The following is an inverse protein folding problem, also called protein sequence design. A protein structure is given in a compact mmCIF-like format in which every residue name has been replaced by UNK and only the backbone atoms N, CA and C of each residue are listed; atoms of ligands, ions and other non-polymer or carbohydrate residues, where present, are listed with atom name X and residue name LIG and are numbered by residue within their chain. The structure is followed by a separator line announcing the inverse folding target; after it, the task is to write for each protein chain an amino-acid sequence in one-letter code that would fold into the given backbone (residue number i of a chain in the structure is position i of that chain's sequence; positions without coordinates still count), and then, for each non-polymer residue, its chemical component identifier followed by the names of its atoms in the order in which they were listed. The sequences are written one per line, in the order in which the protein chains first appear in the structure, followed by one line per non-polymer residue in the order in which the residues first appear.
data_IF_756390601458
#
_entry.id   IF_756390601458
#
_cell.length_a   1.000
_cell.length_b   1.000
_cell.length_c   1.000
_cell.angle_alpha   90.00
_cell.angle_beta   90.00
_cell.angle_gamma   90.00
#
_symmetry.space_group_name_H-M   'P 1'
#
loop_
_entity.id
_entity.type
_entity.pdbx_description
1 polymer ?
#
# COMPACT_ATOMS: atom_id res chain seq x y z
N UNK A 1 -12.02 -6.10 21.63
CA UNK A 1 -11.19 -5.36 20.54
C UNK A 1 -10.34 -4.20 21.35
N UNK A 2 -11.08 -3.29 22.92
CA UNK A 2 -10.71 -2.77 23.16
C UNK A 2 -9.25 -3.10 23.93
N UNK A 3 -9.09 -4.26 24.61
CA UNK A 3 -8.30 -4.66 25.34
C UNK A 3 -6.85 -5.24 24.27
N UNK A 4 -7.16 -5.49 23.36
CA UNK A 4 -6.21 -6.32 22.02
C UNK A 4 -6.05 -4.43 21.46
N UNK A 5 -6.98 -4.08 21.10
CA UNK A 5 -6.25 -3.14 20.06
C UNK A 5 -6.42 -1.90 20.77
N UNK A 6 -7.18 -1.30 21.76
CA UNK A 6 -6.62 -0.30 22.49
C UNK A 6 -5.43 -0.35 23.41
N UNK A 7 -4.79 -1.47 23.48
CA UNK A 7 -3.89 -1.33 24.81
C UNK A 7 -3.12 -2.63 24.69
N UNK A 8 -3.01 -3.82 24.53
CA UNK A 8 -2.03 -4.53 24.47
C UNK A 8 -0.87 -4.96 23.02
N UNK A 9 -1.85 -4.54 21.79
CA UNK A 9 -1.23 -4.49 20.77
C UNK A 9 -0.75 -3.48 20.28
N UNK A 10 -1.36 -2.08 20.78
CA UNK A 10 -1.43 -0.49 20.76
C UNK A 10 0.40 -0.35 21.15
N UNK A 11 1.16 0.42 20.10
CA UNK A 11 2.58 0.84 20.08
C UNK A 11 2.53 2.10 20.90
N UNK A 12 2.09 2.56 22.24
CA UNK A 12 2.03 3.47 22.97
C UNK A 12 3.17 4.41 23.20
N UNK A 13 3.87 5.92 23.09
CA UNK A 13 4.18 6.26 23.48
C UNK A 13 5.15 6.34 25.12
N UNK A 14 6.27 6.16 24.82
CA UNK A 14 7.29 5.70 25.95
C UNK A 14 6.75 4.15 26.51
N UNK A 15 5.83 3.73 26.16
CA UNK A 15 5.62 2.49 26.80
C UNK A 15 6.06 1.53 26.74
N UNK A 16 6.94 0.41 27.12
CA UNK A 16 7.52 -0.83 26.49
C UNK A 16 6.36 -2.38 25.91
N UNK A 17 6.73 -2.69 24.44
CA UNK A 17 5.51 -3.07 23.99
C UNK A 17 6.94 -4.30 23.28
N UNK A 18 6.00 -5.69 23.56
CA UNK A 18 6.74 -7.01 23.18
C UNK A 18 6.01 -6.68 21.28
N UNK A 19 7.38 -6.92 20.52
CA UNK A 19 6.83 -6.90 18.86
C UNK A 19 7.84 -7.73 18.08
N UNK A 20 7.55 -8.19 17.13
CA UNK A 20 8.63 -8.85 15.63
C UNK A 20 9.02 -7.78 15.36
N UNK A 21 10.02 -7.27 15.07
CA UNK A 21 10.47 -6.21 13.98
C UNK A 21 11.63 -7.35 13.40
N UNK A 22 11.18 -6.72 11.84
CA UNK A 22 12.12 -7.35 10.31
C UNK A 22 13.20 -6.38 10.12
N UNK A 23 14.11 -6.51 9.83
CA UNK A 23 15.67 -5.71 9.71
C UNK A 23 15.52 -6.11 8.44
N UNK A 24 16.15 -5.15 7.23
CA UNK A 24 15.58 -5.55 5.81
C UNK A 24 16.87 -4.54 5.37
N UNK A 25 17.85 -5.19 4.46
CA UNK A 25 18.96 -4.27 3.43
C UNK A 25 18.25 -4.59 2.11
N UNK A 26 18.45 -3.35 1.67
CA UNK A 26 18.21 -3.03 0.48
C UNK A 26 19.57 -2.17 -0.31
N UNK A 27 19.49 -2.72 -1.57
CA UNK A 27 20.64 -1.92 -2.80
C UNK A 27 19.94 -0.85 -2.47
N UNK A 28 21.02 0.04 -3.35
CA UNK A 28 20.59 1.37 -3.96
C UNK A 28 19.47 1.71 -5.04
N UNK A 29 19.06 0.81 -5.35
CA UNK A 29 18.02 0.33 -6.66
C UNK A 29 17.03 0.04 -5.67
N UNK A 30 16.30 -0.36 -4.42
CA UNK A 30 15.50 -0.64 -3.69
C UNK A 30 15.31 -2.07 -3.95
N UNK A 31 16.05 -2.69 -4.28
CA UNK A 31 16.12 -4.57 -4.28
C UNK A 31 16.27 -5.00 -3.05
N UNK A 32 15.42 -5.83 -3.17
CA UNK A 32 15.82 -6.76 -1.10
C UNK A 32 16.94 -7.57 -1.26
N UNK A 33 17.79 -7.05 -0.69
CA UNK A 33 19.24 -8.34 -0.66
C UNK A 33 19.28 -9.14 0.38
N UNK A 34 18.38 -8.69 1.77
CA UNK A 34 18.22 -9.91 3.11
C UNK A 34 17.19 -9.28 3.52
N UNK A 35 16.98 -10.28 4.19
CA UNK A 35 15.71 -10.04 5.56
C UNK A 35 16.02 -10.80 6.68
N UNK A 36 16.24 -10.47 8.11
CA UNK A 36 15.99 -11.43 9.35
C UNK A 36 15.20 -10.62 10.19
N UNK A 37 14.10 -11.67 11.02
CA UNK A 37 12.66 -11.24 12.08
C UNK A 37 13.37 -11.48 13.55
N UNK A 38 13.04 -10.43 14.01
CA UNK A 38 14.01 -10.40 15.80
C UNK A 38 12.59 -10.18 16.49
N UNK A 39 12.39 -10.99 17.40
CA UNK A 39 11.80 -10.78 18.84
C UNK A 39 12.42 -9.66 19.25
N UNK A 40 11.54 -8.58 20.08
CA UNK A 40 11.95 -7.52 20.94
C UNK A 40 11.01 -7.08 21.96
N UNK A 41 11.61 -6.49 22.50
CA UNK A 41 10.79 -5.15 23.19
C UNK A 41 11.01 -3.70 23.08
N UNK A 42 10.09 -3.23 22.12
CA UNK A 42 9.94 -1.82 22.04
C UNK A 42 9.53 -0.92 22.55
N UNK A 43 10.24 0.45 22.63
CA UNK A 43 9.53 1.38 23.36
C UNK A 43 9.37 2.55 22.20
N UNK A 44 7.92 2.71 21.79
CA UNK A 44 8.25 4.37 20.91
C UNK A 44 8.40 5.28 21.59
N UNK A 45 9.32 6.40 20.81
CA UNK A 45 9.91 7.31 20.93
C UNK A 45 8.69 8.76 21.13
N UNK A 46 7.91 8.25 19.72
CA UNK A 46 7.04 9.53 19.22
C UNK A 46 5.95 8.20 18.63
N UNK A 47 4.46 9.34 18.73
CA UNK A 47 3.22 8.58 17.89
C UNK A 47 2.50 10.34 17.00
N UNK A 48 3.68 10.02 15.94
CA UNK A 48 3.31 11.30 15.32
C UNK A 48 1.78 10.21 14.26
N UNK A 49 1.31 11.94 13.47
CA UNK A 49 0.57 11.82 12.73
C UNK A 49 1.01 11.99 11.47
N UNK A 50 0.21 11.26 10.08
CA UNK A 50 0.62 11.52 8.50
C UNK A 50 1.12 13.39 8.36
N UNK A 51 0.01 13.64 8.84
CA UNK A 51 -0.28 15.21 8.34
C UNK A 51 1.16 15.83 8.73
N UNK A 52 1.63 15.86 10.47
CA UNK A 52 2.63 16.30 10.69
C UNK A 52 3.94 15.75 10.56
N UNK A 53 3.84 14.96 10.32
CA UNK A 53 5.13 14.29 9.67
C UNK A 53 5.25 14.82 7.88
N UNK A 54 3.93 14.93 7.29
CA UNK A 54 4.70 15.26 5.96
C UNK A 54 4.74 17.40 6.05
N UNK A 55 4.00 17.44 6.69
CA UNK A 55 4.69 19.03 7.05
C UNK A 55 6.07 19.30 7.24
N UNK A 56 6.55 18.22 8.26
CA UNK A 56 8.07 18.51 8.61
C UNK A 56 8.58 18.48 7.37
N UNK A 57 8.64 17.29 7.28
CA UNK A 57 9.20 16.93 5.54
C UNK A 57 9.04 18.19 4.64
N UNK A 58 8.12 19.29 4.10
CA UNK A 58 8.08 19.82 3.57
C UNK A 58 8.49 21.03 4.01
N UNK A 59 9.24 21.72 4.75
CA UNK A 59 9.83 22.60 5.75
C UNK A 59 9.13 23.15 6.93
N UNK A 60 8.22 22.91 7.13
CA UNK A 60 7.64 23.08 8.66
C UNK A 60 7.54 22.33 9.63
N UNK A 61 8.52 22.42 10.32
CA UNK A 61 8.43 21.24 11.67
C UNK A 61 7.64 21.80 13.09
N UNK A 62 7.08 21.24 13.51
CA UNK A 62 6.76 21.49 14.81
C UNK A 62 7.68 20.65 15.93
N UNK A 63 7.57 20.89 17.59
CA UNK A 63 8.20 20.48 18.54
C UNK A 63 8.08 19.30 18.66
N UNK A 64 7.64 18.59 18.28
CA UNK A 64 7.48 17.07 18.58
C UNK A 64 8.13 15.97 17.09
N UNK A 65 8.08 16.97 16.34
CA UNK A 65 8.68 16.46 14.59
C UNK A 65 10.30 16.95 14.66
N UNK A 66 10.40 17.97 14.69
CA UNK A 66 11.57 18.79 15.04
C UNK A 66 12.88 18.07 15.49
N UNK A 67 12.78 17.67 16.55
CA UNK A 67 14.34 16.32 16.81
C UNK A 67 13.62 15.36 16.32
N UNK A 68 13.03 15.01 16.02
CA UNK A 68 13.30 13.77 14.75
C UNK A 68 13.36 13.87 13.19
N UNK A 69 13.47 15.05 12.82
CA UNK A 69 13.51 15.18 11.56
C UNK A 69 14.70 14.85 11.16
N UNK A 70 15.77 15.30 11.64
CA UNK A 70 17.22 14.91 10.54
C UNK A 70 17.68 13.64 11.04
N UNK A 71 17.75 12.84 12.62
CA UNK A 71 17.78 11.71 12.37
C UNK A 71 16.82 10.37 12.14
N UNK A 72 15.78 10.90 12.06
CA UNK A 72 14.66 9.93 11.88
C UNK A 72 13.87 9.78 10.56
N UNK A 73 12.96 11.33 10.33
CA UNK A 73 12.10 11.22 9.35
C UNK A 73 12.96 11.12 7.99
N UNK A 74 14.16 12.03 7.86
CA UNK A 74 15.00 12.21 6.30
C UNK A 74 15.38 11.09 6.07
N UNK A 75 16.10 9.98 6.88
CA UNK A 75 16.21 8.91 6.47
C UNK A 75 15.27 7.61 6.18
N UNK A 76 13.93 7.85 6.64
CA UNK A 76 12.89 7.14 6.51
C UNK A 76 12.25 7.20 5.10
N UNK A 77 12.90 8.83 4.94
CA UNK A 77 12.09 9.17 3.73
C UNK A 77 13.04 8.84 2.34
N UNK A 78 14.20 8.75 2.54
CA UNK A 78 15.17 8.43 1.65
C UNK A 78 15.18 7.12 1.19
N UNK A 79 14.70 6.26 2.11
CA UNK A 79 14.78 4.53 2.28
C UNK A 79 13.19 4.49 1.13
N UNK A 80 12.42 5.30 1.65
CA UNK A 80 11.05 5.30 0.99
C UNK A 80 11.02 5.90 -0.76
N UNK A 81 12.09 6.70 -0.94
CA UNK A 81 12.11 7.16 -2.49
C UNK A 81 13.08 6.15 -2.96
N UNK A 82 14.04 4.79 -2.47
CA UNK A 82 14.68 4.18 -3.05
C UNK A 82 13.54 3.06 -3.33
N UNK A 83 12.31 2.43 -2.26
CA UNK A 83 11.37 1.87 -2.58
C UNK A 83 10.65 2.09 -3.86
N UNK A 84 9.69 3.23 -3.61
CA UNK A 84 8.91 3.93 -4.87
C UNK A 84 9.11 3.95 -6.54
N UNK A 85 11.15 3.81 -6.23
CA UNK A 85 11.97 3.71 -7.51
C UNK A 85 11.82 2.38 -7.67
N UNK A 86 11.78 1.26 -7.00
CA UNK A 86 11.93 -0.03 -7.23
C UNK A 86 10.12 -0.35 -7.71
N UNK A 87 9.47 0.22 -6.72
CA UNK A 87 7.55 -0.02 -7.06
C UNK A 87 7.78 0.28 -8.91
N UNK A 88 7.83 1.13 -8.97
CA UNK A 88 7.44 2.02 -10.81
C UNK A 88 8.09 0.82 -11.47
N UNK A 89 9.61 -0.15 -11.16
CA UNK A 89 10.01 -0.62 -12.33
C UNK A 89 8.80 -1.81 -11.82
N UNK A 90 8.16 -2.49 -10.97
CA UNK A 90 7.57 -3.60 -10.74
C UNK A 90 6.25 -2.85 -11.20
N UNK A 91 5.64 -1.90 -11.40
CA UNK A 91 4.39 -1.44 -11.65
C UNK A 91 3.63 -2.25 -11.58
N UNK A 92 2.80 -2.22 -9.90
CA UNK A 92 1.87 -2.65 -9.46
C UNK A 92 0.41 -1.86 -10.08
N UNK A 93 -0.55 -2.71 -10.02
CA UNK A 93 -1.58 -1.22 -10.85
C UNK A 93 -1.99 -0.19 -9.53
N UNK A 94 -1.97 0.77 -10.55
CA UNK A 94 -2.16 1.98 -9.91
C UNK A 94 -3.11 2.80 -10.84
N UNK A 95 -4.29 2.55 -9.55
CA UNK A 95 -5.88 3.39 -9.97
C UNK A 95 -6.00 4.62 -8.54
N UNK A 96 -6.36 5.28 -9.64
CA UNK A 96 -6.81 6.92 -9.01
C UNK A 96 -8.14 6.79 -8.86
N UNK A 97 -8.14 6.43 -7.58
CA UNK A 97 -9.52 6.61 -6.90
C UNK A 97 -9.56 7.42 -5.63
N UNK A 98 -10.22 8.61 -5.98
CA UNK A 98 -10.49 9.65 -4.92
C UNK A 98 -11.25 9.24 -3.59
N UNK A 99 -11.23 9.18 -2.37
CA UNK A 99 -11.69 8.72 -1.24
C UNK A 99 -12.47 9.97 -0.98
N UNK A 100 -13.58 10.30 -0.84
CA UNK A 100 -14.16 11.22 -0.11
C UNK A 100 -14.55 11.08 1.37
N UNK A 101 -13.89 12.51 1.65
CA UNK A 101 -13.99 13.08 3.26
C UNK A 101 -15.67 13.48 3.10
N UNK A 102 -16.48 13.15 4.31
CA UNK A 102 -17.89 13.70 4.66
C UNK A 102 -17.18 14.56 5.53
N UNK A 103 -17.28 16.16 6.34
CA UNK A 103 -17.41 16.78 7.69
C UNK A 103 -18.73 16.50 7.56
N UNK A 104 -19.14 16.19 9.11
CA UNK A 104 -19.97 17.01 9.78
C UNK A 104 -20.09 18.20 11.11
N UNK A 105 -20.85 18.73 10.37
CA UNK A 105 -20.92 19.93 11.73
C UNK A 105 -21.70 19.58 12.72
N UNK A 106 -21.57 19.76 13.88
CA UNK A 106 -21.77 19.77 15.12
C UNK A 106 -23.41 19.70 15.35
N UNK A 107 -24.40 19.80 14.09
CA UNK A 107 -25.78 19.75 13.96
C UNK A 107 -25.65 18.04 12.97
N UNK A 108 -25.27 17.51 12.84
CA UNK A 108 -25.07 16.27 12.51
C UNK A 108 -25.10 16.34 10.87
N UNK A 109 -25.36 17.65 10.28
CA UNK A 109 -25.45 17.95 8.85
C UNK A 109 -23.99 17.63 7.98
N UNK A 110 -24.05 17.45 6.93
CA UNK A 110 -22.84 17.59 5.77
C UNK A 110 -22.82 19.16 5.92
N UNK A 111 -21.05 19.46 6.56
CA UNK A 111 -20.59 20.72 6.31
C UNK A 111 -19.69 20.57 4.96
N UNK A 112 -19.05 19.86 4.64
CA UNK A 112 -18.04 19.67 3.24
C UNK A 112 -18.26 17.73 3.12
N UNK A 113 -17.90 18.04 1.43
CA UNK A 113 -17.39 16.73 0.93
C UNK A 113 -16.38 17.23 0.30
N UNK A 114 -14.76 16.65 0.70
CA UNK A 114 -13.44 16.85 0.43
C UNK A 114 -13.01 15.31 -0.30
N UNK A 115 -11.88 15.95 -1.34
CA UNK A 115 -11.29 14.58 -1.25
C UNK A 115 -10.09 14.00 -0.06
N UNK A 116 -9.72 12.97 0.25
CA UNK A 116 -8.70 12.96 0.48
C UNK A 116 -7.59 12.81 0.08
N UNK A 117 -6.78 13.56 0.66
CA UNK A 117 -5.33 14.04 -0.23
C UNK A 117 -4.49 12.25 0.57
N UNK A 118 -3.91 11.66 -0.10
CA UNK A 118 -3.06 10.98 -0.08
C UNK A 118 -1.34 11.12 -0.38
N UNK A 119 -1.02 11.63 1.02
CA UNK A 119 -0.03 12.12 1.55
C UNK A 119 1.32 11.25 0.94
N UNK A 120 2.21 11.49 0.98
CA UNK A 120 3.71 10.89 0.55
C UNK A 120 4.01 10.23 2.03
N UNK A 121 3.31 10.60 3.37
CA UNK A 121 3.88 9.91 4.42
C UNK A 121 2.94 8.44 4.63
N UNK A 122 1.67 8.27 4.21
CA UNK A 122 0.56 7.29 4.40
C UNK A 122 1.41 6.35 2.93
N UNK A 123 2.03 6.56 1.91
CA UNK A 123 2.74 5.74 0.84
C UNK A 123 3.95 5.17 1.33
N UNK A 124 4.63 6.01 2.14
CA UNK A 124 6.13 5.55 2.95
C UNK A 124 5.18 4.49 4.31
N UNK A 125 4.28 4.36 4.46
CA UNK A 125 4.45 3.34 5.58
C UNK A 125 3.72 2.12 5.09
N UNK A 126 3.14 2.21 3.94
CA UNK A 126 2.35 1.34 2.78
C UNK A 126 3.63 0.26 2.10
N UNK A 127 4.70 1.33 1.53
CA UNK A 127 5.36 0.37 1.02
C UNK A 127 6.55 -0.85 1.93
N UNK A 128 6.16 0.60 2.98
CA UNK A 128 6.98 -0.72 3.89
C UNK A 128 6.41 -2.12 4.46
N UNK A 129 5.14 -1.83 4.92
CA UNK A 129 4.32 -2.56 4.89
C UNK A 129 4.07 -3.73 4.40
N UNK A 130 3.84 -3.54 2.52
CA UNK A 130 3.87 -4.37 2.23
C UNK A 130 5.26 -5.37 1.89
N UNK A 131 6.59 -4.82 2.00
CA UNK A 131 8.23 -5.39 1.40
C UNK A 131 8.06 -6.35 3.50
N UNK A 132 7.48 -5.81 4.38
CA UNK A 132 7.67 -6.42 5.32
C UNK A 132 6.75 -7.60 5.07
N UNK A 133 5.88 -7.60 4.65
CA UNK A 133 4.75 -8.71 4.30
C UNK A 133 5.43 -9.76 3.32
N UNK A 134 5.69 -9.18 1.83
CA UNK A 134 6.34 -9.80 1.74
C UNK A 134 7.69 -11.18 2.05
N UNK A 135 8.59 -10.40 2.93
CA UNK A 135 9.45 -10.49 3.59
C UNK A 135 9.32 -11.95 4.64
N UNK A 136 7.45 -12.29 5.22
CA UNK A 136 7.33 -12.78 5.91
C UNK A 136 6.87 -14.11 4.97
N UNK A 137 6.15 -13.41 4.15
CA UNK A 137 5.62 -14.62 2.88
C UNK A 137 7.18 -15.53 2.69
N UNK A 138 8.25 -14.84 2.95
CA UNK A 138 9.36 -15.55 1.96
C UNK A 138 9.85 -16.61 3.13
N UNK A 139 9.91 -15.52 4.28
CA UNK A 139 10.44 -17.04 5.17
C UNK A 139 9.75 -17.73 5.85
N UNK A 140 8.54 -18.07 5.45
CA UNK A 140 7.38 -19.09 6.14
C UNK A 140 7.67 -20.21 4.95
N UNK A 141 7.45 -19.81 3.43
CA UNK A 141 7.85 -20.32 2.55
C UNK A 141 9.07 -21.32 2.87
N UNK A 142 10.30 -20.48 2.50
CA UNK A 142 11.78 -21.01 2.69
C UNK A 142 11.72 -21.99 4.34
N UNK A 143 11.09 -21.98 5.14
CA UNK A 143 10.94 -22.67 6.40
C UNK A 143 10.09 -24.10 5.81
N UNK A 144 8.92 -24.25 4.90
CA UNK A 144 8.22 -24.88 4.35
C UNK A 144 7.00 -24.82 5.92
N UNK A 145 6.56 -23.77 6.08
CA UNK A 145 5.57 -23.51 7.40
C UNK A 145 4.16 -23.11 6.65
N UNK A 146 3.17 -23.82 6.88
CA UNK A 146 1.67 -23.14 6.47
C UNK A 146 1.80 -22.17 6.84
N UNK A 147 1.01 -21.48 5.98
CA UNK A 147 0.78 -20.20 5.80
C UNK A 147 0.00 -19.56 4.74
N UNK A 148 -1.32 -18.45 5.16
CA UNK A 148 -2.88 -17.95 4.62
C UNK A 148 -1.88 -16.91 3.37
N UNK A 149 -1.70 -17.11 2.61
CA UNK A 149 -1.32 -15.66 1.41
C UNK A 149 -2.47 -14.76 1.48
N UNK A 150 -2.00 -13.93 0.70
CA UNK A 150 -3.23 -13.16 0.59
C UNK A 150 -2.96 -12.91 -1.25
N UNK A 151 -3.99 -13.76 -1.76
CA UNK A 151 -3.84 -13.79 -3.44
C UNK A 151 -4.79 -13.15 -3.77
N UNK A 152 -4.71 -12.37 -4.99
CA UNK A 152 -5.00 -11.66 -6.00
C UNK A 152 -4.88 -12.00 -7.17
N UNK A 153 -5.76 -13.04 -7.77
CA UNK A 153 -5.88 -13.50 -9.29
C UNK A 153 -5.84 -12.38 -10.03
N UNK A 154 -5.77 -12.92 -11.53
CA UNK A 154 -5.84 -12.13 -13.09
C UNK A 154 -7.34 -11.62 -13.17
N UNK A 155 -7.69 -10.76 -13.84
CA UNK A 155 -9.25 -10.32 -14.27
C UNK A 155 -9.77 -11.80 -15.11
N UNK A 156 -10.99 -12.10 -14.85
CA UNK A 156 -11.37 -13.30 -15.72
C UNK A 156 -11.34 -12.12 -17.56
N UNK A 157 -11.23 -13.28 -18.04
CA UNK A 157 -11.40 -13.11 -20.04
C UNK A 157 -12.58 -12.03 -20.47
N UNK A 158 -13.67 -12.65 -19.34
CA UNK A 158 -15.39 -12.29 -19.85
C UNK A 158 -15.06 -10.28 -19.21
N UNK A 159 -14.50 -10.66 -17.91
CA UNK A 159 -14.46 -9.00 -17.18
C UNK A 159 -13.68 -8.15 -18.18
N UNK A 160 -12.02 -8.64 -18.87
CA UNK A 160 -11.55 -7.92 -19.18
C UNK A 160 -11.59 -7.69 -20.56
N UNK A 161 -12.89 -8.69 -21.42
CA UNK A 161 -13.65 -8.20 -22.75
C UNK A 161 -14.50 -6.89 -22.40
N UNK A 162 -15.30 -6.79 -20.99
CA UNK A 162 -16.13 -6.06 -21.20
C UNK A 162 -15.83 -4.37 -20.60
N UNK A 163 -14.31 -4.69 -20.18
CA UNK A 163 -13.19 -3.75 -20.14
C UNK A 163 -13.07 -2.95 -21.33
N UNK A 164 -12.59 -4.12 -22.47
CA UNK A 164 -12.15 -3.60 -23.61
C UNK A 164 -13.04 -2.81 -24.18
N UNK A 165 -14.20 -3.87 -24.36
CA UNK A 165 -15.64 -2.78 -24.89
C UNK A 165 -15.82 -0.89 -24.47
N UNK A 166 -15.77 -1.07 -23.26
CA UNK A 166 -15.79 0.22 -22.56
C UNK A 166 -15.13 1.03 -22.46
N UNK A 167 -13.84 0.85 -22.42
CA UNK A 167 -12.38 1.06 -23.15
C UNK A 167 -12.92 1.52 -24.41
N UNK A 168 -13.18 0.69 -25.82
CA UNK A 168 -13.40 1.17 -26.68
C UNK A 168 -14.41 2.20 -26.94
N UNK A 169 -14.92 2.06 -26.50
CA UNK A 169 -16.51 3.00 -26.27
C UNK A 169 -16.00 4.53 -26.14
N UNK A 170 -15.14 4.23 -24.88
CA UNK A 170 -14.19 5.88 -24.55
C UNK A 170 -13.13 5.95 -25.42
N UNK A 171 -12.81 5.52 -26.48
CA UNK A 171 -11.60 6.06 -27.92
C UNK A 171 -10.35 5.50 -27.52
N UNK A 172 -10.12 4.76 -26.16
CA UNK A 172 -8.73 4.03 -25.66
C UNK A 172 -9.13 2.33 -26.22
N UNK A 173 -7.57 2.20 -26.44
CA UNK A 173 -7.29 1.11 -26.37
C UNK A 173 -6.67 -0.23 -25.81
N UNK A 174 -7.46 -1.47 -25.42
CA UNK A 174 -6.56 -2.10 -24.83
C UNK A 174 -6.32 -3.42 -25.21
N UNK A 175 -5.15 -3.97 -25.94
CA UNK A 175 -4.77 -5.03 -26.64
C UNK A 175 -5.06 -6.15 -26.07
N UNK A 176 -5.63 -7.23 -27.21
CA UNK A 176 -5.97 -8.71 -26.97
C UNK A 176 -5.17 -9.46 -27.71
N UNK A 177 -5.05 -10.95 -27.05
CA UNK A 177 -4.26 -11.92 -27.22
C UNK A 177 -3.09 -11.77 -26.90
N UNK A 178 -2.46 -11.41 -25.86
CA UNK A 178 -1.61 -10.83 -25.02
C UNK A 178 -1.85 -11.34 -23.55
N UNK A 179 -0.23 -12.20 -22.66
CA UNK A 179 -0.79 -12.31 -21.44
C UNK A 179 -0.71 -11.20 -20.73
N UNK A 180 -1.63 -10.73 -19.89
CA UNK A 180 -2.00 -9.24 -19.06
C UNK A 180 -1.20 -9.05 -18.02
N UNK A 181 -0.72 -8.05 -17.61
CA UNK A 181 -0.06 -7.46 -17.17
C UNK A 181 -0.71 -5.91 -16.28
N UNK A 182 -0.12 -5.99 -15.13
CA UNK A 182 -0.78 -4.93 -14.27
C UNK A 182 -0.37 -3.49 -15.16
N UNK A 183 1.05 -3.50 -15.83
CA UNK A 183 1.36 -2.19 -16.97
C UNK A 183 0.82 -2.25 -18.04
N UNK A 184 -0.12 -3.06 -18.66
CA UNK A 184 -1.50 -3.04 -19.70
C UNK A 184 -2.10 -1.83 -19.30
N UNK A 185 -2.69 -1.92 -18.07
CA UNK A 185 -3.95 -1.54 -17.41
C UNK A 185 -3.21 -0.14 -17.11
N UNK A 186 -2.10 -0.10 -16.24
CA UNK A 186 -1.72 1.33 -15.68
C UNK A 186 -1.70 2.49 -17.41
N UNK A 187 -0.97 1.28 -18.43
CA UNK A 187 -1.15 2.27 -19.70
C UNK A 187 -2.53 2.99 -19.85
N UNK A 188 -3.42 2.24 -19.99
CA UNK A 188 -4.62 2.52 -20.24
C UNK A 188 -5.32 3.78 -19.44
N UNK A 189 -5.07 3.41 -18.00
CA UNK A 189 -5.33 4.58 -16.90
C UNK A 189 -4.50 5.79 -17.24
N UNK A 190 -3.48 6.04 -17.74
CA UNK A 190 -2.90 6.78 -18.06
C UNK A 190 -3.23 7.70 -19.58
N UNK A 191 -3.21 6.94 -20.05
CA UNK A 191 -4.13 7.50 -21.51
C UNK A 191 -5.44 7.93 -21.13
N UNK A 192 -5.95 7.80 -20.09
CA UNK A 192 -7.41 8.19 -19.77
C UNK A 192 -7.21 9.27 -19.10
N UNK A 193 -5.74 9.46 -18.44
CA UNK A 193 -5.80 10.51 -17.11
C UNK A 193 -6.23 12.11 -17.54
N UNK A 194 -6.42 12.88 -16.89
CA UNK A 194 -6.98 14.17 -17.26
C UNK A 194 -7.87 14.22 -18.28
N UNK A 195 -8.88 13.26 -18.97
CA UNK A 195 -9.77 13.32 -19.38
C UNK A 195 -11.18 13.32 -18.77
N UNK A 196 -12.32 13.81 -19.75
CA UNK A 196 -13.75 13.36 -19.23
C UNK A 196 -14.12 11.96 -18.50
N UNK A 197 -13.23 11.19 -19.41
CA UNK A 197 -13.29 9.69 -19.27
C UNK A 197 -12.77 9.05 -18.08
N UNK A 198 -12.02 9.50 -17.48
CA UNK A 198 -10.68 9.34 -16.69
C UNK A 198 -11.31 8.52 -15.25
N UNK A 199 -12.63 9.30 -15.18
CA UNK A 199 -13.34 8.34 -13.61
C UNK A 199 -14.30 7.09 -14.49
N UNK A 200 -14.84 7.22 -15.39
CA UNK A 200 -15.34 5.76 -15.95
C UNK A 200 -14.27 4.60 -16.13
N UNK A 201 -13.14 5.01 -16.57
CA UNK A 201 -11.83 4.07 -17.04
C UNK A 201 -11.42 3.38 -15.84
N UNK A 202 -10.90 4.14 -14.95
CA UNK A 202 -10.79 3.94 -13.52
C UNK A 202 -11.67 2.88 -12.63
N UNK A 203 -12.65 3.40 -12.78
CA UNK A 203 -14.43 2.33 -12.25
C UNK A 203 -13.91 0.97 -13.32
N UNK A 204 -14.07 0.91 -14.59
CA UNK A 204 -14.75 0.14 -14.97
C UNK A 204 -13.08 -1.13 -14.42
N UNK A 205 -11.87 -0.21 -14.93
CA UNK A 205 -10.91 -0.97 -14.16
C UNK A 205 -10.98 -2.09 -13.27
N UNK A 206 -11.19 -0.96 -12.22
CA UNK A 206 -11.50 -1.95 -10.61
C UNK A 206 -12.48 -2.59 -10.83
N UNK A 207 -13.75 -2.30 -11.35
CA UNK A 207 -14.85 -3.49 -11.47
C UNK A 207 -14.18 -4.79 -12.18
N UNK A 208 -13.28 -4.71 -13.20
CA UNK A 208 -12.76 -5.99 -13.83
C UNK A 208 -12.02 -6.69 -12.60
N UNK A 209 -11.27 -5.83 -11.91
CA UNK A 209 -10.53 -6.94 -11.23
C UNK A 209 -11.24 -8.32 -9.85
N UNK A 210 -10.34 -9.02 -10.31
CA UNK A 210 -10.83 -10.32 -8.66
C UNK A 210 -10.78 -9.43 -7.76
N UNK A 211 -11.78 -10.22 -6.97
CA UNK A 211 -11.26 -10.15 -5.20
C UNK A 211 -10.61 -10.66 -4.67
N UNK A 212 -9.43 -10.19 -4.06
CA UNK A 212 -8.26 -10.09 -2.85
C UNK A 212 -9.02 -11.42 -1.99
N UNK A 213 -8.59 -12.50 -1.87
CA UNK A 213 -9.02 -13.34 -0.51
C UNK A 213 -7.57 -14.02 0.07
N UNK A 214 -7.92 -15.19 1.32
CA UNK A 214 -6.82 -15.80 2.06
C UNK A 214 -7.04 -17.02 1.46
N UNK A 215 -5.67 -17.85 1.45
CA UNK A 215 -6.04 -18.83 0.50
C UNK A 215 -4.43 -19.50 1.10
N UNK A 216 -4.37 -21.12 0.75
CA UNK A 216 -2.93 -21.82 1.24
C UNK A 216 -1.78 -21.78 0.66
N UNK A 217 -2.80 -21.52 -0.78
CA UNK A 217 -2.01 -21.50 -2.18
C UNK A 217 -1.43 -20.14 -2.18
N UNK A 218 -0.03 -20.21 -2.86
CA UNK A 218 0.51 -18.90 -3.60
C UNK A 218 -0.15 -18.62 -5.24
N UNK A 219 -0.93 -18.20 -5.42
CA UNK A 219 -1.10 -17.62 -6.77
C UNK A 219 -0.95 -16.48 -7.07
N UNK A 220 0.07 -15.88 -6.25
CA UNK A 220 0.64 -14.50 -6.23
C UNK A 220 -0.42 -13.44 -6.18
N UNK A 221 0.37 -12.44 -6.43
CA UNK A 221 -1.00 -10.98 -5.53
C UNK A 221 -0.91 -9.99 -7.13
N UNK A 222 -1.56 -10.01 -8.35
CA UNK A 222 -1.96 -9.82 -9.15
C UNK A 222 -1.91 -7.68 -9.24
N UNK A 223 -2.71 -7.20 -8.27
CA UNK A 223 -2.45 -5.66 -7.90
C UNK A 223 -1.19 -4.92 -7.70
N UNK A 224 -0.68 -6.16 -6.99
CA UNK A 224 0.93 -5.79 -6.28
C UNK A 224 1.48 -5.80 -6.98
N UNK A 225 1.43 -6.86 -8.19
CA UNK A 225 2.50 -6.97 -8.87
C UNK A 225 3.81 -7.58 -8.44
N UNK A 226 3.32 -8.87 -7.43
CA UNK A 226 3.77 -9.80 -6.43
C UNK A 226 3.83 -11.13 -6.62
N UNK A 227 4.87 -11.86 -6.71
CA UNK A 227 5.15 -13.35 -6.89
C UNK A 227 3.99 -14.07 -5.87
N UNK A 228 4.45 -13.17 -4.36
CA UNK A 228 4.43 -14.16 -3.31
C UNK A 228 3.77 -12.60 -2.02
N UNK A 229 2.66 -12.96 -1.40
CA UNK A 229 1.83 -11.67 -0.47
C UNK A 229 1.40 -12.85 0.24
N UNK A 230 1.84 -12.02 1.67
CA UNK A 230 0.75 -12.60 2.85
C UNK A 230 0.74 -11.41 4.06
N UNK A 231 -0.78 -11.57 4.82
CA UNK A 231 -0.73 -10.39 5.15
C UNK A 231 -0.19 -10.71 7.04
N UNK A 232 1.03 -9.74 6.99
CA UNK A 232 1.51 -10.59 8.84
C UNK A 232 1.61 -9.14 9.31
N UNK A 233 1.97 -7.71 8.44
CA UNK A 233 1.82 -6.73 9.35
C UNK A 233 0.23 -6.16 9.70
N UNK A 234 0.06 -5.36 11.41
CA UNK A 234 -1.50 -5.20 11.20
C UNK A 234 -2.49 -6.24 12.02
N UNK A 235 -2.19 -7.24 12.86
CA UNK A 235 -2.96 -8.53 12.36
C UNK A 235 -4.15 -8.25 12.73
N UNK A 236 -4.29 -7.25 13.88
CA UNK A 236 -5.33 -6.95 14.50
C UNK A 236 -6.73 -6.63 13.58
N UNK A 237 -6.04 -5.53 12.60
CA UNK A 237 -7.16 -4.97 11.63
C UNK A 237 -7.23 -6.33 10.13
N UNK A 238 -6.86 -7.25 10.51
CA UNK A 238 -6.72 -8.44 9.32
C UNK A 238 -7.61 -9.62 9.80
#
# INVERSE_FOLDING_TARGET
PDVLSGDLCSLHEAVPRACIAVRIKLDAHGEKLSHTFHRGLMRSVASLHYEEVQDAIDGAPNDRTGPLLEPILKPLYDAYHVLVAARHRRQPLDLDLPERRIELGDDGKVRSVNFKERLDAHRLIEEFMVLANVCAAETLIAKKIPLLFRVHEEPSPEKLDALRETAGAAGFNLAKGQVLKTAHLNRLLRDAAGTDEAELINMSTLRSMAQAYYGPHNLGHFGLALARYAHFTSPIRR
#
